data_IF_763470110564
#
_entry.id   IF_763470110564
#
_cell.length_a   1.000
_cell.length_b   1.000
_cell.length_c   1.000
_cell.angle_alpha   90.00
_cell.angle_beta   90.00
_cell.angle_gamma   90.00
#
_symmetry.space_group_name_H-M   'P 1'
#
loop_
_entity.id
_entity.type
_entity.pdbx_description
1 polymer ?
#
# COMPACT_ATOMS: atom_id res chain seq x y z
N UNK A 1 8.06 -15.05 -13.91
CA UNK A 1 7.59 -13.39 -12.97
C UNK A 1 6.60 -14.18 -11.47
N UNK A 2 6.91 -13.97 -10.27
CA UNK A 2 6.11 -13.95 -9.08
C UNK A 2 4.80 -13.88 -9.50
N UNK A 3 3.97 -14.80 -8.82
CA UNK A 3 2.72 -14.71 -8.71
C UNK A 3 2.22 -13.46 -8.22
N UNK A 4 1.34 -12.52 -8.62
CA UNK A 4 0.84 -11.40 -8.26
C UNK A 4 1.39 -10.23 -7.33
N UNK A 5 2.62 -10.22 -8.16
CA UNK A 5 3.42 -8.86 -6.64
C UNK A 5 2.85 -7.47 -6.74
N UNK A 6 2.61 -7.07 -5.68
CA UNK A 6 1.89 -5.89 -5.39
C UNK A 6 2.64 -4.49 -6.26
N UNK A 7 3.78 -4.98 -6.20
CA UNK A 7 4.45 -3.58 -7.26
C UNK A 7 4.25 -3.88 -8.56
N UNK A 8 4.10 -2.12 -8.68
CA UNK A 8 3.60 -1.90 -10.68
C UNK A 8 4.88 -1.19 -10.51
N UNK A 9 5.13 -1.60 -12.32
CA UNK A 9 6.37 -1.12 -12.57
C UNK A 9 5.46 0.14 -13.80
N UNK A 10 6.38 1.01 -13.05
CA UNK A 10 6.08 2.39 -13.50
C UNK A 10 7.11 2.88 -14.74
N UNK A 11 6.49 3.98 -15.70
CA UNK A 11 7.36 4.75 -16.12
C UNK A 11 7.69 5.83 -16.03
N UNK A 12 8.10 5.73 -14.75
CA UNK A 12 9.40 7.10 -13.82
C UNK A 12 10.35 7.70 -14.47
N UNK A 13 10.89 8.62 -13.84
CA UNK A 13 11.94 8.67 -14.21
C UNK A 13 13.11 8.38 -14.05
N UNK A 14 12.72 7.30 -12.83
CA UNK A 14 14.03 6.29 -12.71
C UNK A 14 13.80 5.42 -12.97
N UNK A 15 12.97 4.45 -14.13
CA UNK A 15 12.69 3.57 -15.34
C UNK A 15 13.41 4.25 -16.43
N UNK A 16 13.53 5.44 -16.69
CA UNK A 16 13.55 5.98 -17.58
C UNK A 16 15.23 6.18 -17.58
N UNK A 17 15.65 6.47 -16.55
CA UNK A 17 16.67 6.26 -16.10
C UNK A 17 17.95 5.04 -16.22
N UNK A 18 17.07 4.40 -15.37
CA UNK A 18 17.19 2.92 -15.67
C UNK A 18 17.46 2.55 -17.26
N UNK A 19 16.62 2.86 -17.80
CA UNK A 19 16.38 2.92 -19.31
C UNK A 19 17.72 2.42 -20.05
N UNK A 20 17.98 3.75 -19.97
CA UNK A 20 19.01 4.54 -20.22
C UNK A 20 20.75 4.07 -20.11
N UNK A 21 20.87 3.57 -18.84
CA UNK A 21 21.61 2.71 -17.93
C UNK A 21 22.19 1.46 -19.22
N UNK A 22 21.00 1.07 -19.08
CA UNK A 22 20.84 -0.77 -19.59
C UNK A 22 21.14 -0.52 -20.91
N UNK A 23 20.92 0.21 -21.66
CA UNK A 23 21.11 0.88 -23.23
C UNK A 23 22.43 0.77 -22.93
N UNK A 24 23.07 1.52 -22.68
CA UNK A 24 24.32 1.86 -22.52
C UNK A 24 25.53 0.93 -22.18
N UNK A 25 25.09 0.33 -20.88
CA UNK A 25 25.61 -0.25 -20.35
C UNK A 25 25.29 -1.69 -20.03
N UNK A 26 24.43 -2.71 -20.61
CA UNK A 26 23.62 -3.96 -20.51
C UNK A 26 23.24 -3.83 -18.70
N UNK A 27 22.88 -5.07 -18.47
CA UNK A 27 22.41 -5.31 -16.84
C UNK A 27 23.86 -6.00 -15.96
N UNK A 28 24.60 -4.62 -15.20
CA UNK A 28 25.07 -4.50 -14.39
C UNK A 28 25.11 -5.34 -12.73
N UNK A 29 23.84 -5.01 -12.29
CA UNK A 29 23.58 -6.01 -11.43
C UNK A 29 22.69 -6.90 -11.66
N UNK A 30 22.30 -8.13 -11.87
CA UNK A 30 22.28 -9.32 -12.07
C UNK A 30 20.65 -9.57 -11.72
N UNK A 31 19.71 -9.70 -12.09
CA UNK A 31 18.17 -10.56 -11.25
C UNK A 31 18.65 -11.88 -10.66
N UNK A 32 17.53 -11.62 -9.24
CA UNK A 32 17.65 -12.60 -8.55
C UNK A 32 16.97 -13.54 -8.90
N UNK A 33 16.62 -14.94 -9.55
CA UNK A 33 15.66 -15.89 -9.34
C UNK A 33 16.03 -17.20 -8.73
N UNK A 34 14.66 -17.79 -8.70
CA UNK A 34 14.71 -19.40 -8.11
C UNK A 34 14.65 -20.65 -8.62
N UNK A 35 14.60 -21.56 -9.08
CA UNK A 35 14.01 -22.84 -9.64
C UNK A 35 12.39 -22.68 -8.95
N UNK A 36 11.63 -22.91 -9.77
CA UNK A 36 10.72 -23.17 -9.83
C UNK A 36 10.44 -25.25 -10.25
N UNK A 37 9.35 -25.56 -10.08
CA UNK A 37 8.99 -27.85 -10.42
C UNK A 37 8.84 -27.71 -12.06
N UNK A 38 8.96 -26.79 -12.80
CA UNK A 38 8.46 -27.05 -13.91
C UNK A 38 9.56 -26.75 -14.46
N UNK A 39 10.66 -26.40 -14.35
CA UNK A 39 12.18 -26.20 -14.91
C UNK A 39 12.69 -25.31 -15.28
N UNK A 40 11.57 -24.05 -14.99
CA UNK A 40 11.82 -22.48 -15.27
C UNK A 40 11.98 -21.95 -14.22
N UNK A 41 12.55 -20.50 -14.50
CA UNK A 41 13.04 -19.44 -13.37
C UNK A 41 11.96 -18.42 -12.73
N UNK A 42 11.80 -18.55 -11.42
CA UNK A 42 10.50 -17.43 -10.79
C UNK A 42 11.57 -16.38 -10.35
N UNK A 43 11.12 -14.79 -11.17
CA UNK A 43 12.53 -13.41 -10.74
C UNK A 43 12.18 -13.49 -9.19
N UNK A 44 12.27 -13.11 -8.77
CA UNK A 44 12.39 -12.20 -7.22
C UNK A 44 12.76 -11.48 -6.86
N UNK A 45 14.00 -10.94 -7.67
CA UNK A 45 14.04 -9.12 -7.47
C UNK A 45 14.89 -8.70 -8.78
N UNK A 46 14.54 -7.76 -9.32
CA UNK A 46 15.17 -7.21 -10.88
C UNK A 46 13.80 -7.31 -11.74
N UNK A 47 12.83 -6.63 -11.55
CA UNK A 47 11.44 -6.72 -12.68
C UNK A 47 11.44 -5.45 -13.68
N UNK A 48 12.12 -4.41 -12.79
CA UNK A 48 12.53 -3.49 -13.77
C UNK A 48 13.43 -3.24 -14.89
N UNK A 49 14.61 -4.03 -14.02
CA UNK A 49 15.99 -4.58 -15.23
C UNK A 49 14.83 -5.62 -16.37
N UNK A 50 14.82 -6.21 -16.27
CA UNK A 50 14.04 -6.97 -16.90
C UNK A 50 13.02 -6.22 -18.10
N UNK A 51 12.02 -6.06 -17.44
CA UNK A 51 11.11 -4.60 -18.53
C UNK A 51 12.20 -3.61 -19.04
N UNK A 52 12.83 -3.10 -18.68
CA UNK A 52 14.08 -2.29 -19.74
C UNK A 52 14.87 -3.21 -20.86
N UNK A 53 15.46 -4.35 -20.14
CA UNK A 53 16.08 -5.18 -21.38
C UNK A 53 15.34 -5.80 -22.47
N UNK A 54 14.05 -6.42 -21.95
CA UNK A 54 12.97 -6.45 -23.06
C UNK A 54 12.91 -5.56 -23.93
N UNK A 55 12.64 -4.28 -23.76
CA UNK A 55 12.47 -2.92 -24.64
C UNK A 55 13.99 -3.13 -25.64
N UNK A 56 14.96 -2.89 -25.28
CA UNK A 56 15.97 -2.95 -25.84
C UNK A 56 16.30 -4.19 -26.87
N UNK A 57 15.50 -5.85 -27.28
CA UNK A 57 15.87 -6.39 -27.27
C UNK A 57 16.45 -7.44 -26.97
N UNK A 58 17.25 -7.58 -25.75
CA UNK A 58 17.44 -8.28 -24.87
C UNK A 58 16.96 -9.65 -24.53
N UNK A 59 17.45 -10.96 -25.38
CA UNK A 59 17.13 -11.82 -25.47
C UNK A 59 17.71 -12.81 -24.12
N UNK A 60 19.04 -12.91 -23.64
CA UNK A 60 19.41 -13.10 -22.31
C UNK A 60 20.14 -12.02 -21.24
N UNK A 61 19.62 -12.28 -19.95
CA UNK A 61 20.19 -11.36 -18.76
C UNK A 61 20.74 -12.25 -18.09
N UNK A 62 21.73 -11.69 -17.27
CA UNK A 62 22.28 -12.17 -16.07
C UNK A 62 21.50 -12.62 -15.15
N UNK A 63 21.98 -13.33 -13.95
CA UNK A 63 20.68 -13.65 -13.25
C UNK A 63 21.81 -14.51 -12.14
N UNK A 64 21.63 -14.15 -10.56
CA UNK A 64 21.68 -15.25 -9.26
C UNK A 64 20.89 -16.00 -8.98
N UNK A 65 21.20 -17.42 -9.58
CA UNK A 65 20.40 -18.71 -9.14
C UNK A 65 20.02 -19.00 -7.26
N UNK A 66 19.45 -18.62 -6.91
CA UNK A 66 19.24 -18.98 -5.12
C UNK A 66 17.79 -20.09 -5.34
N UNK A 67 17.96 -20.91 -4.43
CA UNK A 67 17.22 -21.81 -3.86
C UNK A 67 16.61 -21.87 -2.64
N UNK A 68 15.16 -21.42 -2.53
CA UNK A 68 14.46 -20.81 -1.54
C UNK A 68 13.10 -21.39 -1.29
N UNK A 69 12.32 -21.46 -0.48
CA UNK A 69 10.98 -21.66 -0.47
C UNK A 69 10.21 -20.20 -0.70
N UNK A 70 8.68 -20.74 -0.50
CA UNK A 70 7.78 -19.63 -1.30
C UNK A 70 7.94 -18.99 -0.26
N UNK A 71 7.67 -18.54 1.20
CA UNK A 71 7.94 -17.73 2.36
C UNK A 71 9.28 -16.70 2.13
N UNK A 72 10.40 -17.66 1.84
CA UNK A 72 11.54 -16.95 1.69
C UNK A 72 11.50 -16.11 0.58
N UNK A 73 10.97 -16.42 -0.69
CA UNK A 73 10.98 -15.47 -1.85
C UNK A 73 10.06 -14.72 -1.74
N UNK A 74 8.79 -14.44 -1.10
CA UNK A 74 7.46 -13.43 -0.56
C UNK A 74 8.59 -12.08 0.25
N UNK A 75 9.63 -13.09 1.37
CA UNK A 75 10.09 -12.06 2.11
C UNK A 75 10.85 -11.03 1.21
N UNK A 76 12.08 -12.07 0.94
CA UNK A 76 12.94 -11.20 -0.42
C UNK A 76 12.56 -10.60 -1.50
N UNK A 77 11.63 -10.85 -1.82
CA UNK A 77 10.49 -9.64 -3.12
C UNK A 77 9.95 -8.22 -2.65
N UNK A 78 9.63 -8.72 -1.26
CA UNK A 78 9.05 -7.80 -0.29
C UNK A 78 9.80 -6.86 -0.11
N UNK A 79 11.11 -6.69 0.67
CA UNK A 79 12.92 -6.12 1.42
C UNK A 79 12.80 -5.61 0.23
N UNK A 80 12.88 -6.09 -0.93
CA UNK A 80 13.75 -5.51 -2.38
C UNK A 80 12.98 -4.65 -3.32
N UNK A 81 12.06 -4.42 -2.31
CA UNK A 81 10.99 -3.55 -3.00
C UNK A 81 10.44 -2.23 -2.02
N UNK A 82 10.47 -2.24 -0.93
CA UNK A 82 10.54 -1.46 0.35
C UNK A 82 11.36 -0.25 0.05
N UNK A 83 12.30 -0.60 -0.25
CA UNK A 83 13.43 -0.15 -0.37
C UNK A 83 13.42 1.42 -1.62
N UNK A 84 12.49 0.95 -1.92
CA UNK A 84 12.25 2.03 -3.27
C UNK A 84 11.68 3.26 -2.58
N UNK A 85 12.64 4.43 -3.14
CA UNK A 85 11.72 5.76 -2.84
C UNK A 85 10.67 6.01 -3.38
N UNK A 86 10.14 5.84 -4.27
CA UNK A 86 8.67 5.80 -4.43
C UNK A 86 7.67 4.48 -4.51
N UNK A 87 6.76 4.33 -3.27
CA UNK A 87 5.76 3.27 -3.21
C UNK A 87 4.42 3.73 -2.70
N UNK A 88 3.26 3.58 -3.63
CA UNK A 88 2.12 3.92 -2.94
C UNK A 88 1.67 3.24 -1.91
N UNK A 89 0.82 3.41 -1.03
CA UNK A 89 0.08 3.45 -0.07
C UNK A 89 -0.52 1.64 0.02
N UNK A 90 -1.30 2.06 -1.09
CA UNK A 90 -1.37 0.12 -1.12
C UNK A 90 -0.96 -0.65 -1.97
N UNK A 91 0.13 0.06 -2.39
CA UNK A 91 1.91 -1.31 -2.52
C UNK A 91 2.08 -1.63 -1.14
N UNK A 92 2.45 -0.60 -0.73
CA UNK A 92 3.03 -0.91 0.92
C UNK A 92 2.45 -1.52 1.75
N UNK A 93 0.71 -1.43 1.54
CA UNK A 93 -0.09 -2.50 2.43
C UNK A 93 0.15 -3.78 1.86
N UNK A 94 -0.22 -4.11 0.50
CA UNK A 94 -0.51 -5.08 0.41
C UNK A 94 1.13 -6.28 0.38
N UNK A 95 2.07 -5.18 0.41
CA UNK A 95 3.80 -5.79 0.67
C UNK A 95 3.85 -5.92 1.80
N UNK A 96 3.24 -5.18 3.16
CA UNK A 96 3.26 -5.54 4.41
C UNK A 96 2.47 -6.95 4.84
N UNK A 97 1.16 -6.79 4.50
CA UNK A 97 0.42 -8.14 4.16
C UNK A 97 1.31 -9.24 3.99
N UNK A 98 1.73 -9.36 2.82
CA UNK A 98 2.27 -10.75 2.04
C UNK A 98 3.31 -10.65 2.69
N UNK A 99 4.10 -10.14 3.86
CA UNK A 99 5.65 -10.63 4.92
C UNK A 99 5.07 -10.69 5.44
N UNK A 100 4.29 -10.26 6.50
CA UNK A 100 3.41 -10.69 7.73
C UNK A 100 2.77 -12.12 7.66
N UNK A 101 1.96 -12.88 6.49
CA UNK A 101 1.88 -13.94 6.40
C UNK A 101 2.81 -14.44 6.21
N UNK A 102 3.89 -14.58 4.96
CA UNK A 102 4.74 -15.45 4.99
C UNK A 102 5.82 -15.36 6.46
N UNK A 103 5.95 -14.35 7.10
CA UNK A 103 6.91 -14.52 8.06
C UNK A 103 5.93 -15.34 9.73
N UNK A 104 4.18 -15.09 9.45
CA UNK A 104 3.86 -16.39 10.42
C UNK A 104 3.88 -17.89 10.06
N UNK A 105 3.83 -18.00 8.70
CA UNK A 105 4.00 -19.27 8.27
C UNK A 105 5.41 -19.70 8.25
N UNK A 106 6.22 -18.91 8.29
CA UNK A 106 7.54 -19.88 8.38
C UNK A 106 8.10 -19.99 9.77
N UNK A 107 7.52 -18.83 10.83
CA UNK A 107 7.38 -19.06 12.77
C UNK A 107 6.62 -19.78 13.16
N UNK A 108 5.28 -20.40 12.59
CA UNK A 108 4.76 -21.63 13.21
C UNK A 108 5.40 -23.09 12.93
N UNK A 109 6.59 -23.20 11.50
CA UNK A 109 7.56 -24.20 11.51
C UNK A 109 8.93 -24.75 11.71
N UNK A 110 8.95 -23.55 12.94
CA UNK A 110 10.78 -23.38 13.10
C UNK A 110 10.74 -24.51 14.23
N UNK A 111 11.33 -26.31 13.99
CA UNK A 111 11.82 -26.73 14.46
C UNK A 111 13.49 -27.49 13.87
N UNK A 112 13.89 -26.24 12.90
CA UNK A 112 15.80 -26.88 12.45
C UNK A 112 15.54 -25.76 11.37
N UNK A 113 16.41 -24.91 11.82
CA UNK A 113 17.59 -24.43 10.47
C UNK A 113 17.56 -22.91 10.41
N UNK A 114 19.12 -22.00 10.60
CA UNK A 114 19.72 -20.93 10.71
C UNK A 114 18.88 -19.91 9.29
N UNK A 115 17.92 -19.01 10.42
CA UNK A 115 17.53 -17.61 9.87
C UNK A 115 17.71 -17.15 11.11
N UNK A 116 18.65 -16.15 10.64
CA UNK A 116 19.35 -14.87 11.32
C UNK A 116 18.36 -13.97 11.85
N UNK A 117 17.04 -14.17 12.25
CA UNK A 117 16.74 -13.26 13.09
C UNK A 117 16.14 -13.59 14.07
N UNK A 118 16.59 -12.58 15.31
CA UNK A 118 16.10 -13.10 16.42
C UNK A 118 14.70 -12.86 16.81
N UNK A 119 13.84 -13.79 16.44
CA UNK A 119 12.16 -13.30 16.57
C UNK A 119 11.67 -14.17 18.14
N UNK A 120 12.21 -14.30 18.84
CA UNK A 120 12.18 -14.41 20.27
C UNK A 120 11.53 -13.57 21.13
N UNK A 121 9.93 -13.85 21.16
CA UNK A 121 9.24 -12.42 22.02
C UNK A 121 8.40 -11.45 20.97
N UNK A 122 9.24 -11.18 20.02
CA UNK A 122 8.23 -10.08 19.12
C UNK A 122 7.33 -10.66 18.28
N UNK A 123 6.03 -9.82 17.79
CA UNK A 123 5.36 -10.00 16.82
C UNK A 123 5.88 -9.26 15.48
N UNK A 124 5.26 -10.16 14.73
CA UNK A 124 5.94 -10.19 13.18
C UNK A 124 5.68 -8.72 12.29
N UNK A 125 4.60 -7.72 13.39
CA UNK A 125 4.43 -6.66 12.74
C UNK A 125 5.51 -5.77 13.46
N UNK A 126 6.04 -5.91 14.66
CA UNK A 126 6.96 -5.20 15.34
C UNK A 126 8.21 -5.17 14.44
N UNK A 127 8.69 -6.41 14.09
CA UNK A 127 9.48 -6.61 13.49
C UNK A 127 9.48 -6.07 11.54
N UNK A 128 8.41 -6.10 10.98
CA UNK A 128 8.09 -5.41 10.00
C UNK A 128 8.56 -3.78 9.98
N UNK A 129 7.87 -3.07 11.23
CA UNK A 129 8.59 -2.35 11.62
C UNK A 129 9.42 -1.60 11.97
N UNK A 130 10.33 -2.23 12.33
CA UNK A 130 11.21 -1.94 12.86
C UNK A 130 12.73 -2.15 11.82
N UNK A 131 12.62 -2.66 10.76
CA UNK A 131 13.20 -3.11 9.58
C UNK A 131 12.92 -1.83 8.44
N UNK A 132 11.70 -1.37 8.13
CA UNK A 132 11.10 -0.01 7.67
C UNK A 132 10.61 0.71 8.01
N UNK A 133 11.36 1.22 9.15
CA UNK A 133 11.39 2.36 10.06
C UNK A 133 9.76 2.76 10.55
N UNK A 134 9.22 2.05 10.71
CA UNK A 134 7.64 1.98 11.06
C UNK A 134 6.82 1.92 12.42
N UNK A 135 6.31 2.52 12.86
CA UNK A 135 5.51 1.59 14.26
C UNK A 135 4.69 0.48 14.07
N UNK A 136 4.75 -0.74 14.73
CA UNK A 136 4.51 -1.81 14.69
C UNK A 136 2.33 -1.09 14.33
N UNK A 137 2.39 -0.02 15.22
CA UNK A 137 0.61 0.36 15.15
C UNK A 137 0.94 1.26 13.69
N UNK A 138 1.08 1.51 13.11
CA UNK A 138 1.51 2.13 11.54
C UNK A 138 1.18 0.64 10.30
N UNK A 139 2.09 -0.30 10.62
CA UNK A 139 2.02 -1.44 10.31
C UNK A 139 0.53 -2.01 10.20
N UNK A 140 0.09 -2.11 11.08
CA UNK A 140 -1.41 -2.78 11.74
C UNK A 140 -2.05 -1.70 10.81
N UNK A 141 -2.58 -0.45 10.35
CA UNK A 141 -3.40 0.30 9.95
C UNK A 141 -2.70 0.25 8.15
N UNK A 142 -1.51 0.25 7.75
CA UNK A 142 -1.47 -0.63 6.34
C UNK A 142 -2.01 -1.70 6.59
N UNK A 143 -1.85 -2.77 7.55
CA UNK A 143 -2.28 -3.65 6.48
C UNK A 143 -4.15 -4.08 6.87
N UNK A 144 -4.40 -3.14 7.31
CA UNK A 144 -5.94 -2.34 7.37
C UNK A 144 -6.28 -2.15 6.19
N UNK A 145 -5.74 -1.14 5.68
CA UNK A 145 -6.02 -0.30 4.15
C UNK A 145 -6.01 -1.71 3.21
N UNK A 146 -5.51 -2.83 3.21
CA UNK A 146 -6.09 -4.14 2.52
C UNK A 146 -7.32 -4.60 2.36
N UNK A 147 -8.17 -3.71 3.12
CA UNK A 147 -9.70 -4.22 3.57
C UNK A 147 -10.47 -3.33 2.80
N UNK A 148 -10.19 -2.15 2.30
CA UNK A 148 -10.60 -1.52 1.26
C UNK A 148 -10.65 -2.20 0.04
N UNK A 149 -11.62 -1.73 -1.05
CA UNK A 149 -12.05 -2.25 -2.32
C UNK A 149 -11.09 -1.26 -3.14
N UNK A 150 -11.37 -1.65 -4.57
CA UNK A 150 -9.92 -1.22 -5.68
C UNK A 150 -10.13 0.16 -5.87
N UNK A 151 -11.26 1.26 -5.83
CA UNK A 151 -11.76 2.00 -6.25
C UNK A 151 -11.02 3.29 -5.22
N UNK A 152 -11.50 2.67 -3.80
CA UNK A 152 -10.78 3.30 -2.58
C UNK A 152 -9.16 3.52 -2.74
N UNK A 153 -8.81 2.34 -2.84
CA UNK A 153 -7.12 2.16 -2.89
C UNK A 153 -6.75 3.03 -3.93
N UNK A 154 -7.50 3.57 -5.32
CA UNK A 154 -6.58 4.17 -6.62
C UNK A 154 -6.90 5.60 -5.95
N UNK A 155 -8.19 5.76 -5.34
CA UNK A 155 -8.22 7.27 -4.54
C UNK A 155 -7.50 7.77 -3.39
N UNK A 156 -6.89 7.01 -2.71
CA UNK A 156 -5.64 6.99 -1.71
C UNK A 156 -4.31 7.36 -2.27
N UNK A 157 -4.33 6.45 -3.73
CA UNK A 157 -2.90 6.52 -3.89
C UNK A 157 -2.87 7.76 -5.05
N UNK A 158 -3.73 8.30 -5.63
CA UNK A 158 -4.09 9.14 -6.21
C UNK A 158 -4.03 11.14 -5.25
N UNK A 159 -4.26 10.25 -4.30
CA UNK A 159 -4.39 11.34 -2.98
C UNK A 159 -5.43 12.35 -2.95
N UNK A 160 -6.37 11.97 -3.91
CA UNK A 160 -7.92 12.56 -3.69
C UNK A 160 -8.42 11.85 -1.99
N UNK A 161 -7.83 10.19 -1.75
CA UNK A 161 -8.54 10.25 0.29
C UNK A 161 -6.82 10.58 1.05
N UNK A 162 -7.18 11.21 1.74
CA UNK A 162 -6.38 10.96 3.00
C UNK A 162 -6.17 9.72 3.73
N UNK A 163 -4.48 9.02 4.43
CA UNK A 163 -4.17 7.72 4.85
C UNK A 163 -5.42 7.37 5.78
N UNK A 164 -5.48 8.56 6.69
CA UNK A 164 -5.97 8.34 8.22
C UNK A 164 -7.80 8.33 7.86
N UNK A 165 -8.72 9.06 7.26
CA UNK A 165 -9.66 8.41 6.56
C UNK A 165 -9.87 7.23 6.09
N UNK A 166 -8.93 6.85 5.17
CA UNK A 166 -8.99 5.62 4.38
C UNK A 166 -8.93 4.19 5.49
N UNK A 167 -7.95 4.58 6.54
CA UNK A 167 -7.83 3.35 7.74
C UNK A 167 -9.29 3.13 8.45
N UNK A 168 -9.66 4.49 8.61
CA UNK A 168 -11.31 4.45 9.35
C UNK A 168 -12.41 4.19 8.42
N UNK A 169 -12.46 4.02 7.06
CA UNK A 169 -13.11 3.38 6.09
C UNK A 169 -13.27 2.11 5.91
N UNK A 170 -11.35 1.43 5.64
CA UNK A 170 -11.51 0.02 5.95
C UNK A 170 -12.35 -0.62 6.80
N UNK A 171 -13.08 -0.52 7.82
CA UNK A 171 -13.36 -1.00 8.91
C UNK A 171 -15.38 -1.13 8.04
N UNK A 172 -15.74 -0.39 6.85
CA UNK A 172 -16.85 -1.01 6.62
C UNK A 172 -16.69 -2.17 5.70
N UNK A 173 -17.88 -2.61 5.47
CA UNK A 173 -18.43 -3.32 4.69
C UNK A 173 -18.25 -3.32 3.30
N UNK A 174 -17.48 -3.88 1.99
CA UNK A 174 -17.87 -3.69 0.64
C UNK A 174 -19.01 -2.87 0.16
N UNK A 175 -20.48 -3.05 0.67
CA UNK A 175 -21.52 -2.81 0.15
C UNK A 175 -21.48 -1.32 0.62
N UNK A 176 -21.29 -0.59 2.08
CA UNK A 176 -20.86 -0.06 2.59
C UNK A 176 -19.75 1.16 2.00
N UNK A 177 -19.07 0.36 1.46
CA UNK A 177 -17.61 0.82 0.91
C UNK A 177 -18.22 1.72 -0.58
N UNK A 178 -18.92 1.09 -1.33
CA UNK A 178 -19.35 1.13 -2.81
C UNK A 178 -20.07 2.46 -2.71
N UNK A 179 -21.46 2.70 -0.74
CA UNK A 179 -22.27 3.48 -1.40
C UNK A 179 -21.73 4.74 -0.76
N UNK A 180 -20.23 4.88 -0.08
CA UNK A 180 -19.51 5.65 0.16
C UNK A 180 -18.62 6.35 -0.94
N UNK A 181 -18.48 6.21 -1.97
CA UNK A 181 -17.93 6.50 -2.60
C UNK A 181 -19.07 6.99 -3.73
N UNK A 182 -20.32 6.74 -4.13
CA UNK A 182 -21.47 7.53 -4.57
C UNK A 182 -21.75 8.65 -3.32
N UNK A 183 -21.64 8.62 -2.50
CA UNK A 183 -21.70 9.36 -1.21
C UNK A 183 -20.71 10.47 -1.55
N UNK A 184 -19.28 9.96 -1.78
CA UNK A 184 -18.12 11.10 -2.06
C UNK A 184 -18.37 12.17 -3.27
N UNK A 185 -18.96 11.26 -4.17
CA UNK A 185 -19.31 11.31 -5.56
C UNK A 185 -20.43 12.47 -5.49
N UNK A 186 -21.65 12.12 -5.30
CA UNK A 186 -23.18 13.00 -4.79
C UNK A 186 -22.63 13.97 -3.88
N UNK A 187 -21.27 14.70 -2.98
CA UNK A 187 -21.27 15.63 -2.56
C UNK A 187 -20.18 16.60 -2.79
N UNK A 188 -19.53 15.93 -3.98
CA UNK A 188 -17.69 16.47 -4.74
C UNK A 188 -17.19 16.52 -3.50
N UNK A 189 -17.07 16.07 -2.16
CA UNK A 189 -16.16 16.05 -1.08
C UNK A 189 -15.52 14.92 -0.45
N UNK A 190 -14.56 15.32 -0.02
CA UNK A 190 -13.43 14.38 0.43
C UNK A 190 -13.47 14.20 2.09
N UNK A 191 -13.64 13.10 2.78
CA UNK A 191 -13.91 13.22 4.34
C UNK A 191 -12.67 13.53 5.19
N UNK A 192 -12.87 14.43 6.18
CA UNK A 192 -12.42 14.43 7.27
C UNK A 192 -12.35 13.05 8.37
N UNK A 193 -11.29 12.72 9.18
CA UNK A 193 -11.34 12.13 9.98
C UNK A 193 -11.97 11.68 10.67
N UNK A 194 -12.61 12.98 11.50
CA UNK A 194 -13.90 13.11 12.00
C UNK A 194 -15.12 12.52 11.59
N UNK A 195 -15.49 12.15 10.34
CA UNK A 195 -16.84 12.59 9.43
C UNK A 195 -16.46 10.78 9.25
N UNK A 196 -15.36 10.31 9.00
CA UNK A 196 -14.84 9.00 8.56
C UNK A 196 -15.48 8.07 9.81
N UNK A 197 -14.75 8.59 10.92
CA UNK A 197 -14.92 8.14 12.82
C UNK A 197 -16.36 7.92 12.71
N UNK A 198 -16.95 9.11 12.37
CA UNK A 198 -18.34 9.01 12.69
C UNK A 198 -19.04 7.92 11.54
N UNK A 199 -18.89 8.02 10.61
CA UNK A 199 -19.59 6.69 9.48
C UNK A 199 -19.30 5.37 9.99
N UNK A 200 -17.94 5.16 10.45
CA UNK A 200 -17.62 3.67 11.03
C UNK A 200 -18.26 3.30 12.13
N UNK A 201 -18.84 4.28 13.01
CA UNK A 201 -19.13 3.96 14.80
C UNK A 201 -20.40 3.67 13.71
N UNK A 202 -21.75 4.57 12.88
CA UNK A 202 -22.79 4.14 12.80
C UNK A 202 -22.66 2.63 11.61
N UNK A 203 -21.60 2.35 10.76
CA UNK A 203 -21.33 1.30 10.95
C UNK A 203 -21.64 0.08 11.31
N UNK A 204 -20.71 0.33 12.64
CA UNK A 204 -20.85 -0.87 13.87
C UNK A 204 -21.56 -1.18 14.47
N UNK A 205 -22.76 0.42 14.39
CA UNK A 205 -23.82 0.19 15.28
C UNK A 205 -25.21 -0.40 14.54
N UNK A 206 -24.75 -0.60 13.45
CA UNK A 206 -25.67 -1.17 12.15
C UNK A 206 -26.88 -0.27 11.81
N UNK A 207 -26.64 0.78 12.04
CA UNK A 207 -27.27 2.39 11.54
C UNK A 207 -26.64 3.40 10.37
N UNK A 208 -25.56 2.48 10.17
CA UNK A 208 -25.44 3.19 8.51
C UNK A 208 -26.38 3.06 7.32
N UNK A 209 -26.81 4.46 6.92
CA UNK A 209 -27.54 4.25 5.28
C UNK A 209 -26.82 5.32 4.43
N UNK A 210 -27.12 4.94 3.43
CA UNK A 210 -26.41 5.96 2.44
C UNK A 210 -26.78 7.67 2.40
N UNK A 211 -28.02 7.90 2.74
CA UNK A 211 -28.60 8.82 3.78
C UNK A 211 -27.75 9.86 4.49
N UNK A 212 -27.57 8.87 5.45
CA UNK A 212 -26.56 9.68 6.64
C UNK A 212 -25.42 9.96 6.51
N UNK A 213 -24.85 8.93 4.96
CA UNK A 213 -23.42 8.87 4.56
C UNK A 213 -23.32 10.40 3.81
N UNK A 214 -24.16 10.78 3.14
CA UNK A 214 -24.33 11.76 2.57
C UNK A 214 -24.86 13.03 3.21
N UNK A 215 -25.36 13.14 4.88
CA UNK A 215 -25.78 14.13 5.51
C UNK A 215 -24.57 14.56 6.19
N UNK A 216 -23.64 13.79 6.71
CA UNK A 216 -22.09 13.47 7.25
C UNK A 216 -20.97 14.12 6.19
N UNK A 217 -21.04 13.72 5.13
CA UNK A 217 -20.58 14.29 4.16
C UNK A 217 -20.57 15.74 3.59
N UNK A 218 -21.70 16.16 3.39
CA UNK A 218 -22.12 17.36 3.20
C UNK A 218 -21.81 18.30 4.42
N UNK A 219 -21.70 17.92 5.33
CA UNK A 219 -21.40 19.13 6.51
C UNK A 219 -19.99 19.79 6.21
N UNK A 220 -20.62 21.49 6.48
CA UNK A 220 -19.32 22.07 6.62
C UNK A 220 -18.47 21.73 7.47
N UNK A 221 -16.99 21.66 6.85
CA UNK A 221 -15.97 21.59 7.82
C UNK A 221 -14.90 22.60 8.68
N UNK A 222 -14.69 22.57 9.40
CA UNK A 222 -14.30 23.24 10.50
C UNK A 222 -13.50 24.41 10.02
N UNK A 223 -12.73 24.28 9.00
CA UNK A 223 -11.12 24.94 8.39
C UNK A 223 -12.21 25.59 7.27
N UNK A 224 -13.23 25.37 6.69
CA UNK A 224 -14.20 26.33 5.45
C UNK A 224 -14.83 27.30 6.06
N UNK A 225 -15.20 27.41 7.71
CA UNK A 225 -16.08 28.62 8.06
C UNK A 225 -14.92 29.74 7.98
N UNK A 226 -15.08 30.58 7.08
CA UNK A 226 -14.00 31.64 7.27
C UNK A 226 -15.08 32.66 8.58
N UNK A 227 -14.30 32.98 9.48
CA UNK A 227 -15.04 33.90 10.38
C UNK A 227 -14.78 34.92 9.78
N UNK A 228 -15.99 35.72 9.62
CA UNK A 228 -16.36 37.38 9.14
C UNK A 228 -16.41 37.59 10.58
N UNK A 229 -15.66 38.65 11.08
CA UNK A 229 -15.51 39.53 12.48
C UNK A 229 -16.03 40.78 12.06
N UNK A 230 -17.39 40.98 12.11
CA UNK A 230 -17.76 42.22 12.09
C UNK A 230 -17.41 43.13 13.32
N UNK A 231 -17.49 44.28 13.15
CA UNK A 231 -17.17 45.36 13.85
C UNK A 231 -18.67 45.73 14.43
N UNK A 232 -19.09 46.24 15.35
CA UNK A 232 -20.07 45.98 15.52
C UNK A 232 -20.87 47.88 14.92
N UNK A 233 -19.92 48.58 14.54
CA UNK A 233 -19.69 49.42 14.16
C UNK A 233 -20.34 49.66 12.75
N UNK A 234 -19.78 48.34 12.03
CA UNK A 234 -20.32 47.78 10.59
C UNK A 234 -21.96 47.22 10.26
N UNK A 235 -22.40 47.08 12.21
CA UNK A 235 -23.57 46.37 11.86
C UNK A 235 -24.89 47.38 12.28
N UNK A 236 -24.56 48.51 12.31
CA UNK A 236 -25.50 49.79 12.11
C UNK A 236 -25.51 50.62 10.98
N UNK A 237 -24.93 50.74 9.77
CA UNK A 237 -24.80 51.15 8.30
C UNK A 237 -25.55 50.58 7.39
N UNK A 238 -26.65 50.12 7.92
CA UNK A 238 -27.88 49.42 7.00
C UNK A 238 -29.20 49.34 8.02
#
# INVERSE_FOLDING_TARGET
>A
TFKNPPFKIWMDQEMIRLSASVEKYGIINPLIVRPIPDGVYEIISGHRRKAAAEKFGYRKVPVIIRVMSDDEAVINMVDSNLQRQQITFSEKAFAYKMKNEAMKRTGGRRKSSQSDYPLKGKKTVEIIGEEFGDSAKQVQRYLKLTDLISELLEKLDNGELSFNPAVELSYLTIEEQKEFIDAMEYTQAVPSISQAQRIKKLSREKKLTGTKMREIMGEIKKGEITRVMFNNEQLYRY
#
